data_IF_866973069218
#
_entry.id   IF_866973069218
#
_cell.length_a   1.000
_cell.length_b   1.000
_cell.length_c   1.000
_cell.angle_alpha   90.00
_cell.angle_beta   90.00
_cell.angle_gamma   90.00
#
_symmetry.space_group_name_H-M   'P 1'
#
loop_
_entity.id
_entity.type
_entity.pdbx_description
1 polymer ?
#
# COMPACT_ATOMS: atom_id res chain seq x y z
N UNK A 1 2.02 -6.82 -9.80
CA UNK A 1 1.50 -6.12 -8.31
C UNK A 1 1.19 -5.11 -7.67
N UNK A 2 0.22 -4.64 -7.51
CA UNK A 2 0.37 -2.99 -6.93
C UNK A 2 0.54 -1.96 -7.59
N UNK A 3 -0.23 -0.68 -7.27
CA UNK A 3 0.47 0.78 -8.00
C UNK A 3 1.98 0.99 -6.73
N UNK A 4 3.20 1.49 -7.43
CA UNK A 4 4.49 1.71 -6.85
C UNK A 4 3.70 3.08 -5.99
N UNK A 5 4.06 3.74 -5.06
CA UNK A 5 3.51 4.65 -4.21
C UNK A 5 5.07 5.12 -3.67
N UNK A 6 5.88 5.98 -4.74
CA UNK A 6 7.14 6.31 -4.24
C UNK A 6 7.28 7.54 -3.08
N UNK A 7 6.50 7.96 -3.12
CA UNK A 7 6.34 8.83 -1.62
C UNK A 7 6.52 8.55 -0.42
N UNK A 8 5.82 7.11 -0.11
CA UNK A 8 6.00 6.91 1.22
C UNK A 8 7.06 5.01 1.07
N UNK A 9 7.69 4.95 0.43
CA UNK A 9 9.16 4.57 0.00
C UNK A 9 9.51 3.80 -1.62
N UNK A 10 10.67 3.42 -1.54
CA UNK A 10 10.86 3.13 -2.85
C UNK A 10 10.57 1.98 -3.74
N UNK A 11 9.91 0.87 -2.77
CA UNK A 11 9.86 -0.46 -2.92
C UNK A 11 7.78 -0.59 -2.21
N UNK A 12 7.37 0.35 -1.46
CA UNK A 12 6.05 0.26 -1.00
C UNK A 12 5.20 0.50 -2.03
N UNK A 13 4.02 -0.58 -2.69
CA UNK A 13 3.06 -0.68 -3.58
C UNK A 13 1.41 -0.91 -2.59
N UNK A 14 0.93 -0.23 -3.41
CA UNK A 14 -0.92 -0.48 -2.41
C UNK A 14 -1.61 -1.40 -3.43
N UNK A 15 -2.42 -2.43 -3.37
CA UNK A 15 -3.44 -2.74 -4.22
C UNK A 15 -4.85 -2.26 -3.15
N UNK A 16 -6.13 -1.65 -3.99
CA UNK A 16 -7.83 -1.48 -3.63
C UNK A 16 -7.96 -3.12 -3.76
N UNK A 17 -8.41 -3.59 -2.29
CA UNK A 17 -9.54 -4.26 -1.83
C UNK A 17 -10.69 -3.73 -1.48
N UNK A 18 -11.97 -3.88 -2.20
CA UNK A 18 -13.02 -3.48 -1.67
C UNK A 18 -13.13 -1.66 -1.11
N UNK A 19 -13.44 -1.58 -0.20
CA UNK A 19 -13.28 -0.12 0.34
C UNK A 19 -11.83 0.17 1.23
N UNK A 20 -10.84 -0.93 1.14
CA UNK A 20 -9.61 -0.47 1.74
C UNK A 20 -8.58 -0.82 0.66
N UNK A 21 -7.69 0.25 1.04
CA UNK A 21 -6.17 0.26 0.42
C UNK A 21 -5.62 -0.37 1.52
N UNK A 22 -4.36 -1.15 0.76
CA UNK A 22 -3.07 -2.37 1.52
C UNK A 22 -1.86 -1.77 1.06
N UNK A 23 -1.29 -0.98 1.84
CA UNK A 23 0.25 -0.64 1.65
C UNK A 23 0.93 -2.11 2.26
N UNK A 24 1.83 -2.23 1.15
CA UNK A 24 2.83 -3.45 0.91
C UNK A 24 4.00 -3.07 0.28
N UNK A 25 4.87 -3.78 0.84
CA UNK A 25 6.30 -3.85 0.00
C UNK A 25 7.17 -5.46 -0.28
N UNK A 26 7.97 -6.03 -0.88
CA UNK A 26 8.00 -7.13 -1.44
C UNK A 26 9.43 -7.72 -0.81
N UNK A 27 9.65 -8.21 0.25
CA UNK A 27 10.76 -8.65 0.96
C UNK A 27 11.20 -10.54 0.46
N UNK A 28 11.88 -10.54 -0.29
CA UNK A 28 12.39 -12.27 -0.74
C UNK A 28 11.24 -12.59 -1.42
N UNK A 29 10.99 -14.04 0.14
CA UNK A 29 9.77 -14.76 -1.22
C UNK A 29 8.18 -14.34 0.10
N UNK A 30 8.21 -13.37 0.77
CA UNK A 30 7.46 -12.45 1.82
C UNK A 30 6.54 -11.38 1.18
N UNK A 31 5.79 -11.12 1.42
CA UNK A 31 5.16 -9.77 1.39
C UNK A 31 4.82 -8.67 2.96
N UNK A 32 5.46 -7.92 2.98
CA UNK A 32 5.50 -7.19 4.47
C UNK A 32 4.26 -6.60 4.10
N UNK A 33 2.83 -6.59 4.65
CA UNK A 33 1.82 -5.94 4.88
C UNK A 33 2.24 -4.58 5.72
N UNK A 34 2.41 -2.94 5.36
CA UNK A 34 2.77 -1.81 6.30
C UNK A 34 1.35 -1.38 7.03
N UNK A 35 0.14 -1.28 6.12
CA UNK A 35 -0.66 -0.88 6.71
C UNK A 35 -2.00 -1.29 5.91
N UNK A 36 -2.95 -1.38 6.57
CA UNK A 36 -4.70 -1.56 5.70
C UNK A 36 -5.23 -0.10 6.45
N UNK A 37 -5.85 0.83 5.33
CA UNK A 37 -6.64 2.07 5.50
C UNK A 37 -7.88 1.72 4.49
N UNK A 38 -9.09 2.34 5.12
CA UNK A 38 -10.14 2.71 4.62
C UNK A 38 -9.93 3.35 3.54
N UNK A 39 -10.40 3.20 2.26
CA UNK A 39 -10.44 3.76 0.91
C UNK A 39 -11.18 5.26 0.63
N UNK A 40 -12.13 5.17 1.70
CA UNK A 40 -13.06 5.99 1.66
C UNK A 40 -11.94 7.76 2.27
N UNK A 41 -11.40 7.23 2.77
CA UNK A 41 -10.18 8.02 3.90
C UNK A 41 -9.34 8.26 2.74
N UNK A 42 -9.23 9.89 2.03
CA UNK A 42 -8.81 10.35 1.27
C UNK A 42 -7.13 10.03 1.96
N UNK A 43 -6.03 9.07 0.95
CA UNK A 43 -4.74 9.06 1.00
C UNK A 43 -3.84 10.01 0.67
N UNK A 44 -4.26 11.33 0.75
CA UNK A 44 -3.25 12.25 0.24
C UNK A 44 -2.63 12.60 1.28
N UNK A 45 -2.62 12.65 2.58
CA UNK A 45 -2.18 13.08 3.73
C UNK A 45 -1.31 12.01 4.39
N UNK A 46 -0.69 11.66 3.96
CA UNK A 46 0.62 11.05 4.39
C UNK A 46 1.69 11.51 4.46
#
# INVERSE_FOLDING_TARGET
MGELQSKLGSDVRCNFVGRYVIFHRRHEDTVEILRVVPGDRKITKL
#
